data_IF_249334422194
#
_entry.id   IF_249334422194
#
_cell.length_a   1.000
_cell.length_b   1.000
_cell.length_c   1.000
_cell.angle_alpha   90.00
_cell.angle_beta   90.00
_cell.angle_gamma   90.00
#
_symmetry.space_group_name_H-M   'P 1'
#
loop_
_entity.id
_entity.type
_entity.pdbx_description
1 polymer ?
#
# COMPACT_ATOMS: atom_id res chain seq x y z
N UNK A 1 45.23 -18.49 -28.50
CA UNK A 1 44.20 -17.94 -28.30
C UNK A 1 42.99 -18.26 -27.37
N UNK A 2 43.09 -17.39 -25.85
CA UNK A 2 42.22 -17.48 -24.54
C UNK A 2 41.05 -16.87 -24.76
N UNK A 3 39.91 -18.02 -24.86
CA UNK A 3 38.55 -17.93 -25.03
C UNK A 3 38.06 -16.74 -23.75
N UNK A 4 37.26 -15.67 -24.12
CA UNK A 4 36.73 -14.71 -22.94
C UNK A 4 36.02 -15.61 -21.82
N UNK A 5 36.34 -15.64 -20.86
CA UNK A 5 35.68 -16.00 -19.60
C UNK A 5 33.91 -15.81 -19.47
N UNK A 6 33.10 -16.31 -19.57
CA UNK A 6 31.77 -15.69 -19.43
C UNK A 6 31.34 -14.37 -18.26
N UNK A 7 31.00 -13.28 -18.50
CA UNK A 7 30.63 -12.56 -17.54
C UNK A 7 29.01 -12.90 -17.36
N UNK A 8 29.08 -13.83 -16.24
CA UNK A 8 27.90 -14.11 -15.69
C UNK A 8 27.22 -12.89 -14.84
N UNK A 9 26.44 -12.16 -15.99
CA UNK A 9 24.96 -11.05 -15.68
C UNK A 9 24.12 -11.71 -14.92
N UNK A 10 24.21 -11.64 -13.35
CA UNK A 10 23.19 -11.65 -12.55
C UNK A 10 21.91 -11.46 -13.14
N UNK A 11 21.61 -12.70 -13.76
CA UNK A 11 19.90 -12.92 -14.43
C UNK A 11 18.62 -12.68 -13.55
N UNK A 12 18.15 -11.62 -12.82
CA UNK A 12 17.37 -11.59 -11.54
C UNK A 12 16.25 -12.58 -12.13
N UNK A 13 16.38 -13.70 -11.31
CA UNK A 13 15.28 -14.77 -10.83
C UNK A 13 13.85 -14.00 -11.34
N UNK A 14 13.07 -14.87 -12.06
CA UNK A 14 11.20 -14.86 -12.10
C UNK A 14 10.82 -14.18 -10.73
N UNK A 15 11.19 -14.61 -9.72
CA UNK A 15 10.94 -14.65 -8.89
C UNK A 15 10.83 -12.81 -7.89
N UNK A 16 12.41 -12.39 -8.21
CA UNK A 16 12.86 -11.20 -7.81
C UNK A 16 12.48 -10.65 -9.01
N UNK A 17 12.08 -10.43 -10.13
CA UNK A 17 11.50 -9.37 -10.59
C UNK A 17 10.21 -9.17 -10.76
N UNK A 18 9.38 -10.44 -10.32
CA UNK A 18 8.11 -10.47 -10.23
C UNK A 18 7.75 -9.24 -8.64
N UNK A 19 8.53 -10.13 -7.48
CA UNK A 19 8.48 -9.21 -6.45
C UNK A 19 9.43 -7.46 -6.20
N UNK A 20 9.63 -7.39 -7.30
CA UNK A 20 10.22 -5.83 -7.64
C UNK A 20 9.02 -5.32 -8.27
N UNK A 21 8.10 -5.50 -9.11
CA UNK A 21 7.26 -5.14 -9.28
C UNK A 21 6.06 -5.23 -8.41
N UNK A 22 5.73 -6.14 -7.72
CA UNK A 22 4.83 -5.79 -6.49
C UNK A 22 5.18 -4.97 -5.65
N UNK A 23 6.26 -4.80 -5.11
CA UNK A 23 7.38 -3.82 -3.80
C UNK A 23 7.14 -2.38 -5.12
N UNK A 24 6.89 -1.93 -5.92
CA UNK A 24 6.77 -0.81 -6.46
C UNK A 24 5.52 -0.51 -6.44
N UNK A 25 4.80 -1.70 -6.77
CA UNK A 25 2.91 -1.38 -6.85
C UNK A 25 2.57 -0.85 -5.54
N UNK A 26 3.05 -1.63 -4.28
CA UNK A 26 2.38 -1.61 -3.20
C UNK A 26 3.28 -0.35 -2.45
N UNK A 27 4.39 -0.17 -2.87
CA UNK A 27 4.95 1.14 -2.12
C UNK A 27 4.50 2.11 -2.83
N UNK A 28 4.08 2.38 -3.70
CA UNK A 28 3.25 3.95 -4.66
C UNK A 28 2.04 4.17 -3.59
N UNK A 29 1.38 2.89 -3.64
CA UNK A 29 0.26 2.82 -3.04
C UNK A 29 0.33 2.72 -1.15
N UNK A 30 1.31 2.93 -0.21
CA UNK A 30 1.25 2.89 0.53
C UNK A 30 1.88 4.83 0.79
N UNK A 31 2.77 4.82 0.10
CA UNK A 31 3.06 6.58 -0.02
C UNK A 31 1.93 7.43 0.02
N UNK A 32 0.92 7.32 -0.70
CA UNK A 32 -0.18 7.82 -1.28
C UNK A 32 -1.16 8.10 -0.01
N UNK A 33 -1.34 6.43 0.72
CA UNK A 33 -2.03 6.14 2.29
C UNK A 33 -0.83 7.64 3.13
N UNK A 34 0.11 7.27 3.38
CA UNK A 34 0.79 8.46 3.90
C UNK A 34 0.23 9.83 3.66
N UNK A 35 0.12 10.49 2.69
CA UNK A 35 0.16 11.57 2.34
C UNK A 35 -1.18 11.84 2.60
N UNK A 36 -2.30 11.22 2.45
CA UNK A 36 -3.54 11.04 2.90
C UNK A 36 -3.64 11.17 4.71
N UNK A 37 -2.80 10.54 4.97
CA UNK A 37 -2.97 10.58 6.38
C UNK A 37 -2.57 11.43 6.93
N UNK A 38 -1.07 12.31 6.18
CA UNK A 38 -0.91 13.63 6.72
C UNK A 38 -2.05 14.52 6.45
N UNK A 39 -2.50 14.74 5.29
CA UNK A 39 -3.62 15.29 5.31
C UNK A 39 -4.87 15.35 6.09
N UNK A 40 -4.91 14.57 6.19
CA UNK A 40 -6.17 13.99 7.70
C UNK A 40 -6.12 14.34 9.43
N UNK A 41 -4.62 14.51 8.88
CA UNK A 41 -4.01 15.34 10.62
C UNK A 41 -3.84 13.77 11.38
N UNK A 42 -4.07 12.56 11.22
CA UNK A 42 -3.58 11.80 11.35
C UNK A 42 -2.28 11.50 12.42
N UNK A 43 -2.02 11.17 13.24
CA UNK A 43 -0.89 10.77 14.45
C UNK A 43 0.07 9.51 13.54
N UNK A 44 1.54 9.50 13.27
CA UNK A 44 1.66 8.21 12.91
C UNK A 44 1.42 6.73 13.48
N UNK A 45 0.96 6.95 14.98
CA UNK A 45 0.05 5.57 15.64
C UNK A 45 -1.20 5.66 15.08
N UNK A 46 -2.11 6.43 14.66
CA UNK A 46 -3.25 6.41 14.30
C UNK A 46 -3.23 5.86 12.66
N UNK A 47 -2.32 6.24 11.58
CA UNK A 47 -2.32 5.65 10.70
C UNK A 47 -1.25 4.34 10.79
N UNK A 48 -0.61 3.42 11.86
CA UNK A 48 -0.12 2.25 11.57
C UNK A 48 -1.76 1.45 12.24
N UNK A 49 -2.19 2.25 13.48
CA UNK A 49 -3.20 1.46 13.87
C UNK A 49 -4.15 1.37 12.68
N UNK A 50 -4.58 2.31 11.74
CA UNK A 50 -5.62 2.41 10.94
C UNK A 50 -5.24 0.94 9.83
N UNK A 51 -3.76 0.83 9.61
CA UNK A 51 -3.19 0.22 8.18
C UNK A 51 -2.76 -1.47 9.39
N UNK A 52 -3.07 -1.05 9.88
CA UNK A 52 -2.97 -2.85 10.76
C UNK A 52 -4.44 -3.60 10.68
N UNK A 53 -4.78 -2.64 11.64
CA UNK A 53 -6.49 -3.26 11.49
C UNK A 53 -7.34 -3.30 9.94
N UNK A 54 -6.72 -2.32 9.05
CA UNK A 54 -7.61 -2.50 7.65
C UNK A 54 -7.16 -3.69 7.04
N UNK A 55 -7.69 -4.81 6.55
CA UNK A 55 -6.67 -6.14 6.25
C UNK A 55 -6.83 -5.96 4.69
N UNK A 56 -7.54 -4.98 3.70
CA UNK A 56 -7.41 -4.78 2.35
C UNK A 56 -6.79 -3.50 2.38
N UNK A 57 -6.05 -3.24 1.21
CA UNK A 57 -5.72 -1.57 0.82
C UNK A 57 -6.87 -1.21 0.44
N UNK A 58 -8.16 -1.39 -0.15
CA UNK A 58 -9.15 -0.94 -0.53
C UNK A 58 -10.03 0.06 0.25
N UNK A 59 -10.16 -0.80 1.98
CA UNK A 59 -10.81 -0.21 2.74
C UNK A 59 -10.05 0.58 3.64
N UNK A 60 -8.59 0.99 3.42
CA UNK A 60 -8.21 2.45 3.92
C UNK A 60 -8.24 3.15 2.70
N UNK A 61 -8.52 3.00 1.98
CA UNK A 61 -8.80 4.83 0.59
C UNK A 61 -10.67 5.01 1.25
N UNK A 62 -11.43 3.71 1.18
CA UNK A 62 -12.50 3.77 1.11
C UNK A 62 -12.57 4.48 2.80
N UNK A 63 -12.37 4.42 3.82
CA UNK A 63 -11.98 5.06 5.06
C UNK A 63 -11.68 6.87 5.34
N UNK A 64 -10.75 6.77 4.16
CA UNK A 64 -10.13 8.37 4.42
C UNK A 64 -11.20 9.16 3.33
N UNK A 65 -11.42 8.25 2.57
CA UNK A 65 -12.41 9.48 1.40
C UNK A 65 -13.50 10.25 2.05
N UNK A 66 -14.19 8.75 2.79
CA UNK A 66 -15.01 9.06 4.15
C UNK A 66 -15.46 10.33 4.92
N UNK A 67 -13.88 10.07 5.84
CA UNK A 67 -13.66 10.78 6.85
C UNK A 67 -13.27 12.26 5.74
N UNK A 68 -12.42 12.64 4.54
CA UNK A 68 -11.99 13.54 3.86
C UNK A 68 -13.38 14.37 3.49
N UNK A 69 -14.43 13.60 2.82
CA UNK A 69 -15.14 14.15 2.78
C UNK A 69 -16.31 14.77 4.24
N UNK A 70 -16.16 14.74 4.98
CA UNK A 70 -16.97 15.22 6.08
C UNK A 70 -17.71 14.39 6.21
N UNK A 71 -17.92 12.74 6.24
CA UNK A 71 -18.57 11.95 6.91
C UNK A 71 -17.90 11.23 7.96
N UNK A 72 -19.29 10.68 9.10
CA UNK A 72 -18.71 10.47 10.07
C UNK A 72 -17.67 8.99 10.44
N UNK A 73 -17.72 9.08 11.43
CA UNK A 73 -16.44 7.82 11.25
C UNK A 73 -17.33 6.39 11.46
N UNK A 74 -18.59 6.07 12.05
CA UNK A 74 -19.57 5.40 12.04
C UNK A 74 -19.66 4.79 10.25
N UNK A 75 -19.78 5.88 9.07
CA UNK A 75 -20.15 6.14 7.94
C UNK A 75 -18.48 5.67 6.99
N UNK A 76 -17.50 6.06 7.97
CA UNK A 76 -16.08 5.50 7.13
C UNK A 76 -15.68 4.14 7.66
N UNK A 77 -15.89 3.64 8.69
CA UNK A 77 -15.77 2.30 9.24
C UNK A 77 -16.62 1.24 8.26
N UNK A 78 -17.85 1.82 7.92
CA UNK A 78 -19.09 1.06 7.36
C UNK A 78 -18.31 0.75 5.37
N UNK A 79 -18.25 1.79 5.68
CA UNK A 79 -17.72 1.92 3.94
C UNK A 79 -16.98 0.97 3.48
N UNK A 80 -15.60 1.22 4.48
CA UNK A 80 -14.26 0.29 4.78
C UNK A 80 -14.30 -1.21 4.96
N UNK A 81 -15.42 -1.38 6.21
CA UNK A 81 -15.96 -2.93 5.84
C UNK A 81 -16.28 -3.57 4.83
N UNK A 82 -17.27 -3.28 4.25
CA UNK A 82 -18.11 -3.54 3.27
C UNK A 82 -17.36 -4.03 1.79
N UNK A 83 -16.18 -2.14 1.90
CA UNK A 83 -15.25 -2.55 0.91
C UNK A 83 -14.43 -4.02 0.94
N UNK A 84 -13.56 -3.85 2.58
CA UNK A 84 -12.72 -5.51 2.98
C UNK A 84 -13.11 -6.63 3.13
N UNK A 85 -15.02 -6.82 2.97
CA UNK A 85 -15.25 -7.82 2.43
C UNK A 85 -15.66 -8.91 1.15
N UNK A 86 -15.45 -7.93 0.11
CA UNK A 86 -15.20 -8.41 -1.28
C UNK A 86 -13.92 -9.10 -1.73
#
# INVERSE_FOLDING_TARGET
>A
MTSPAPTATARLTPAVRMGLSIAVAVGLYGISFGALAVAAGLSVWQAVALSALMFTGGSQFAFIGVISGGGSLAAATTAASLLGLR
#
